data_IF_084844941761
#
_entry.id   IF_084844941761
#
_cell.length_a   1.000
_cell.length_b   1.000
_cell.length_c   1.000
_cell.angle_alpha   90.00
_cell.angle_beta   90.00
_cell.angle_gamma   90.00
#
_symmetry.space_group_name_H-M   'P 1'
#
loop_
_entity.id
_entity.type
_entity.pdbx_description
1 polymer ?
#
# COMPACT_ATOMS: atom_id res chain seq x y z
N UNK A 1 -11.57 -36.82 -31.54
CA UNK A 1 -11.04 -35.89 -30.42
C UNK A 1 -9.46 -35.88 -30.59
N UNK A 2 -9.11 -35.32 -31.80
CA UNK A 2 -7.39 -35.57 -31.61
C UNK A 2 -6.70 -34.34 -32.59
N UNK A 3 -7.37 -33.28 -32.54
CA UNK A 3 -6.53 -32.25 -33.79
C UNK A 3 -6.43 -31.08 -32.56
N UNK A 4 -6.88 -30.92 -31.83
CA UNK A 4 -6.78 -30.15 -30.56
C UNK A 4 -5.54 -29.58 -29.98
N UNK A 5 -5.10 -30.96 -29.23
CA UNK A 5 -4.13 -31.74 -28.09
C UNK A 5 -2.77 -31.04 -28.87
N UNK A 6 -2.94 -31.50 -30.02
CA UNK A 6 -1.24 -31.13 -31.18
C UNK A 6 -1.00 -29.98 -31.33
N UNK A 7 -2.08 -28.98 -31.80
CA UNK A 7 -1.89 -27.80 -31.80
C UNK A 7 -1.37 -26.67 -30.20
N UNK A 8 -1.87 -27.38 -29.83
CA UNK A 8 -1.68 -26.65 -28.36
C UNK A 8 -0.19 -27.32 -27.77
N UNK A 9 0.16 -28.13 -28.03
CA UNK A 9 1.74 -28.78 -28.12
C UNK A 9 2.60 -28.09 -28.81
N UNK A 10 2.47 -27.22 -30.03
CA UNK A 10 2.85 -26.92 -31.21
C UNK A 10 3.17 -25.68 -31.02
N UNK A 11 1.98 -25.39 -30.36
CA UNK A 11 2.77 -23.75 -30.13
C UNK A 11 3.14 -23.66 -28.98
N UNK A 12 3.03 -24.56 -27.74
CA UNK A 12 4.13 -24.85 -26.53
C UNK A 12 5.48 -25.01 -27.53
N UNK A 13 5.59 -25.72 -28.06
CA UNK A 13 7.19 -26.13 -28.68
C UNK A 13 7.54 -25.19 -29.33
N UNK A 14 7.04 -24.27 -29.89
CA UNK A 14 7.53 -23.01 -30.95
C UNK A 14 7.64 -21.66 -29.98
N UNK A 15 6.62 -21.39 -28.84
CA UNK A 15 7.36 -20.52 -27.80
C UNK A 15 8.51 -20.64 -27.09
N UNK A 16 8.61 -22.32 -26.42
CA UNK A 16 9.69 -22.50 -25.75
C UNK A 16 11.49 -22.74 -26.71
N UNK A 17 11.07 -23.00 -28.48
CA UNK A 17 12.01 -22.94 -29.53
C UNK A 17 12.53 -21.36 -29.36
N UNK A 18 11.03 -20.15 -29.29
CA UNK A 18 11.99 -18.74 -29.67
C UNK A 18 12.35 -18.42 -28.31
N UNK A 19 11.94 -18.98 -26.92
CA UNK A 19 12.48 -18.14 -25.60
C UNK A 19 13.65 -18.89 -25.56
N UNK A 20 14.73 -19.74 -26.10
CA UNK A 20 15.73 -20.34 -25.49
C UNK A 20 15.80 -21.34 -24.54
N UNK A 21 14.61 -22.13 -24.49
CA UNK A 21 14.39 -23.10 -23.38
C UNK A 21 14.21 -24.29 -23.99
N UNK A 22 14.06 -24.63 -25.16
CA UNK A 22 13.86 -25.96 -26.19
C UNK A 22 15.05 -26.88 -25.87
N UNK A 23 15.36 -27.26 -24.09
CA UNK A 23 16.47 -28.32 -23.55
C UNK A 23 15.35 -29.05 -23.89
N UNK A 24 16.52 -30.22 -24.29
CA UNK A 24 15.75 -31.95 -24.32
C UNK A 24 16.41 -32.84 -23.94
N UNK A 25 15.69 -33.81 -23.16
CA UNK A 25 16.67 -34.57 -22.51
C UNK A 25 16.21 -36.29 -23.07
N UNK A 26 17.26 -37.04 -23.15
CA UNK A 26 16.58 -38.52 -23.70
C UNK A 26 15.50 -39.39 -22.20
N UNK A 27 14.22 -39.78 -23.05
CA UNK A 27 13.88 -41.17 -22.37
C UNK A 27 13.85 -42.31 -23.08
N UNK A 28 14.26 -43.00 -22.08
CA UNK A 28 14.35 -44.56 -22.12
C UNK A 28 15.36 -45.06 -23.88
N UNK A 29 16.48 -43.83 -23.69
CA UNK A 29 17.26 -44.14 -24.67
C UNK A 29 17.05 -44.24 -26.36
N UNK A 30 15.26 -44.19 -26.49
CA UNK A 30 15.03 -43.93 -27.65
C UNK A 30 14.26 -42.47 -27.98
N UNK A 31 13.87 -41.80 -27.06
CA UNK A 31 12.64 -40.80 -27.12
C UNK A 31 13.34 -39.32 -26.70
N UNK A 32 13.71 -38.66 -27.92
CA UNK A 32 13.64 -36.69 -27.11
C UNK A 32 12.29 -36.31 -26.60
N UNK A 33 12.39 -35.68 -25.40
CA UNK A 33 11.36 -34.86 -24.84
C UNK A 33 11.48 -33.87 -24.32
N UNK A 34 10.93 -32.75 -24.74
CA UNK A 34 11.56 -30.97 -24.13
C UNK A 34 11.28 -31.64 -22.57
N UNK A 35 11.96 -30.56 -21.97
CA UNK A 35 12.44 -30.55 -20.61
C UNK A 35 11.05 -29.67 -20.00
N UNK A 36 11.02 -28.97 -20.76
CA UNK A 36 9.36 -28.02 -20.56
C UNK A 36 8.40 -28.60 -21.45
N UNK A 37 7.30 -28.58 -20.99
CA UNK A 37 6.24 -28.83 -21.71
C UNK A 37 4.70 -28.68 -20.61
N UNK A 38 3.37 -28.65 -21.28
CA UNK A 38 2.32 -28.34 -20.55
C UNK A 38 2.07 -29.38 -19.00
N UNK A 39 2.45 -30.13 -18.90
CA UNK A 39 2.64 -31.46 -17.45
C UNK A 39 3.56 -30.29 -16.59
N UNK A 40 4.58 -30.02 -16.71
CA UNK A 40 5.57 -29.28 -16.18
C UNK A 40 4.91 -28.59 -15.34
N UNK A 41 4.31 -27.22 -16.40
CA UNK A 41 3.46 -26.40 -16.00
C UNK A 41 2.27 -26.68 -14.70
N UNK A 42 1.65 -27.95 -15.03
CA UNK A 42 0.92 -28.35 -14.22
C UNK A 42 1.20 -28.75 -12.88
N UNK A 43 2.73 -29.76 -13.09
CA UNK A 43 3.20 -30.17 -11.87
C UNK A 43 4.06 -28.23 -11.03
N UNK A 44 4.15 -27.62 -11.87
CA UNK A 44 4.74 -25.66 -10.97
C UNK A 44 3.63 -25.34 -10.35
N UNK A 45 2.68 -25.76 -11.09
CA UNK A 45 1.21 -24.71 -10.33
C UNK A 45 1.36 -25.60 -9.23
N UNK A 46 0.75 -26.73 -9.27
CA UNK A 46 0.71 -27.97 -7.94
C UNK A 46 1.55 -27.34 -6.84
N UNK A 47 2.96 -26.98 -7.40
CA UNK A 47 3.85 -26.80 -5.95
C UNK A 47 4.12 -25.84 -5.74
N UNK A 48 3.64 -24.48 -6.45
CA UNK A 48 3.84 -23.52 -5.70
C UNK A 48 2.63 -23.45 -4.92
N UNK A 49 1.18 -23.46 -5.53
CA UNK A 49 0.21 -23.21 -4.50
C UNK A 49 -0.22 -24.10 -3.29
N UNK A 50 0.33 -25.47 -3.12
CA UNK A 50 0.48 -26.03 -2.23
C UNK A 50 1.13 -25.58 -0.83
N UNK A 51 2.11 -24.08 -1.19
CA UNK A 51 2.64 -23.84 -0.04
C UNK A 51 1.92 -22.90 0.47
N UNK A 52 0.93 -22.27 -0.04
CA UNK A 52 -0.17 -21.37 0.75
C UNK A 52 -1.92 -22.20 0.63
N UNK A 53 -1.84 -23.24 -0.26
CA UNK A 53 -3.36 -23.32 -0.23
C UNK A 53 -3.62 -24.83 0.15
N UNK A 54 -4.18 -25.77 0.50
CA UNK A 54 -5.01 -27.03 1.12
C UNK A 54 -4.08 -27.54 -0.26
N UNK A 55 -3.66 -28.93 -0.12
CA UNK A 55 -3.27 -30.05 -1.76
C UNK A 55 -4.60 -29.94 -1.95
N UNK A 56 -5.68 -30.59 -1.47
CA UNK A 56 -6.86 -30.92 -2.04
C UNK A 56 -7.67 -29.85 -2.86
N UNK A 57 -7.34 -28.43 -2.32
CA UNK A 57 -7.94 -27.67 -2.94
C UNK A 57 -7.20 -27.46 -4.24
N UNK A 58 -5.78 -27.21 -4.20
CA UNK A 58 -4.98 -27.48 -4.89
C UNK A 58 -5.27 -28.23 -6.64
N UNK A 59 -5.38 -30.05 -6.00
CA UNK A 59 -5.81 -30.89 -6.60
C UNK A 59 -7.23 -30.67 -7.17
N UNK A 60 -7.99 -30.05 -7.06
CA UNK A 60 -9.39 -29.54 -7.27
C UNK A 60 -9.32 -28.70 -8.59
N UNK A 61 -8.60 -27.54 -7.75
CA UNK A 61 -8.08 -26.56 -9.38
C UNK A 61 -7.54 -27.12 -10.43
N UNK A 62 -7.05 -27.69 -9.97
CA UNK A 62 -6.44 -28.58 -11.42
C UNK A 62 -7.41 -29.69 -11.91
N UNK A 63 -8.66 -29.86 -11.28
CA UNK A 63 -9.48 -31.31 -12.09
C UNK A 63 -8.53 -32.09 -12.26
N UNK A 64 -8.04 -32.33 -10.97
CA UNK A 64 -7.73 -34.04 -10.39
C UNK A 64 -8.80 -35.10 -10.11
N UNK A 65 -9.17 -35.88 -10.78
CA UNK A 65 -9.93 -36.62 -10.52
C UNK A 65 -9.58 -37.91 -9.30
N UNK A 66 -8.26 -38.31 -9.44
CA UNK A 66 -8.01 -39.06 -8.84
C UNK A 66 -7.46 -39.48 -7.11
N UNK A 67 -7.89 -38.35 -6.57
CA UNK A 67 -7.51 -39.07 -4.96
C UNK A 67 -9.20 -39.27 -4.41
N UNK A 68 -9.19 -40.11 -3.20
CA UNK A 68 -10.31 -40.52 -2.20
C UNK A 68 -11.05 -39.45 -1.47
N UNK A 69 -11.05 -37.87 -2.52
CA UNK A 69 -11.19 -36.91 -1.76
C UNK A 69 -12.99 -36.28 -2.64
N UNK A 70 -13.42 -37.08 -3.73
CA UNK A 70 -14.85 -36.41 -4.15
C UNK A 70 -15.49 -35.91 -3.20
N UNK A 71 -15.58 -37.31 -1.83
CA UNK A 71 -16.57 -37.28 -0.75
C UNK A 71 -16.52 -35.76 -0.35
N UNK A 72 -15.26 -34.85 -0.10
CA UNK A 72 -14.82 -33.79 0.81
C UNK A 72 -14.87 -32.47 0.02
N UNK A 73 -14.34 -32.85 -1.60
CA UNK A 73 -14.54 -31.66 -2.43
C UNK A 73 -15.75 -31.01 -2.47
N UNK A 74 -16.48 -30.73 -1.45
CA UNK A 74 -18.04 -29.43 -1.91
C UNK A 74 -17.18 -28.19 -1.71
N UNK A 75 -16.16 -27.56 -2.33
CA UNK A 75 -16.05 -26.35 -2.98
C UNK A 75 -17.23 -26.09 -3.85
N UNK A 76 -17.44 -24.87 -3.87
CA UNK A 76 -18.24 -23.66 -4.79
C UNK A 76 -17.42 -23.59 -5.43
N UNK A 77 -17.40 -23.00 -7.05
CA UNK A 77 -17.03 -22.62 -7.62
C UNK A 77 -15.81 -20.76 -6.91
N UNK A 78 -17.10 -20.20 -5.95
CA UNK A 78 -16.47 -19.16 -5.52
C UNK A 78 -15.57 -19.27 -4.71
N UNK A 79 -15.61 -20.43 -3.74
CA UNK A 79 -14.72 -21.40 -2.85
C UNK A 79 -13.16 -21.31 -3.38
N UNK A 80 -13.34 -22.10 -4.83
CA UNK A 80 -12.13 -22.42 -5.55
C UNK A 80 -11.39 -20.85 -5.93
N UNK A 81 -12.34 -20.19 -6.77
CA UNK A 81 -11.89 -18.64 -6.62
C UNK A 81 -11.23 -17.94 -5.14
N UNK A 82 -11.62 -18.01 -4.21
CA UNK A 82 -11.05 -17.82 -3.20
C UNK A 82 -9.62 -17.71 -3.02
N UNK A 83 -9.55 -19.33 -3.14
CA UNK A 83 -8.48 -20.08 -2.78
C UNK A 83 -7.64 -19.84 -4.13
N UNK A 84 -7.66 -19.86 -4.96
CA UNK A 84 -6.79 -19.10 -6.42
C UNK A 84 -6.21 -17.94 -5.79
N UNK A 85 -7.07 -17.02 -5.64
CA UNK A 85 -6.85 -15.65 -5.36
C UNK A 85 -5.90 -15.26 -4.20
N UNK A 86 -5.92 -15.99 -2.95
CA UNK A 86 -5.28 -16.36 -2.18
C UNK A 86 -3.50 -16.75 -2.50
N UNK A 87 -3.79 -17.71 -3.48
CA UNK A 87 -2.55 -18.43 -3.67
C UNK A 87 -1.56 -17.46 -5.42
N UNK A 88 -2.31 -17.00 -5.79
CA UNK A 88 -1.83 -16.58 -6.81
C UNK A 88 -0.54 -15.53 -7.10
N UNK A 89 -0.06 -15.06 -6.22
CA UNK A 89 0.84 -14.62 -5.78
C UNK A 89 2.22 -15.39 -5.70
N UNK A 90 1.91 -16.50 -5.69
CA UNK A 90 2.82 -17.62 -5.37
C UNK A 90 3.30 -18.28 -7.05
N UNK A 91 2.83 -18.00 -7.71
CA UNK A 91 2.26 -18.35 -9.41
C UNK A 91 3.41 -17.26 -10.44
N UNK A 92 3.57 -16.09 -9.97
CA UNK A 92 3.93 -15.35 -10.33
C UNK A 92 5.96 -15.16 -10.24
N UNK A 93 6.45 -15.04 -11.70
CA UNK A 93 8.05 -14.83 -11.61
C UNK A 93 9.04 -13.35 -10.25
N UNK A 94 7.92 -12.90 -10.08
CA UNK A 94 8.20 -11.53 -9.96
C UNK A 94 7.76 -10.68 -8.40
N UNK A 95 7.13 -11.88 -7.83
CA UNK A 95 6.62 -11.45 -6.21
C UNK A 95 7.29 -11.64 -5.09
N UNK A 96 8.89 -12.66 -5.19
CA UNK A 96 9.11 -12.84 -4.18
C UNK A 96 9.96 -11.82 -3.26
N UNK A 97 10.96 -11.06 -4.01
CA UNK A 97 11.59 -10.42 -2.56
C UNK A 97 11.04 -9.17 -2.83
N UNK A 98 11.23 -8.48 -3.88
CA UNK A 98 10.61 -6.97 -4.20
C UNK A 98 9.06 -6.70 -3.44
N UNK A 99 8.21 -7.40 -3.51
CA UNK A 99 7.07 -7.19 -3.02
C UNK A 99 7.23 -7.13 -1.59
N UNK A 100 7.83 -8.03 -1.16
CA UNK A 100 8.06 -8.68 0.77
C UNK A 100 9.01 -6.96 1.68
N UNK A 101 10.01 -6.85 0.01
CA UNK A 101 10.06 -5.07 0.67
C UNK A 101 9.93 -4.16 0.47
N UNK A 102 9.13 -4.21 -0.49
CA UNK A 102 7.93 -2.90 -0.85
C UNK A 102 6.61 -2.86 0.60
N UNK A 103 6.23 -3.99 0.57
CA UNK A 103 5.08 -4.42 2.08
C UNK A 103 5.45 -3.98 3.39
N UNK A 104 7.18 -4.41 3.64
CA UNK A 104 7.44 -3.69 5.08
C UNK A 104 8.16 -1.92 4.67
N UNK A 105 8.76 -1.78 3.67
CA UNK A 105 8.90 -0.73 3.70
C UNK A 105 7.62 0.25 3.84
N UNK A 106 6.69 0.06 2.90
CA UNK A 106 4.62 0.58 3.22
C UNK A 106 4.51 0.81 4.65
N UNK A 107 4.61 -0.29 5.16
CA UNK A 107 4.24 -0.44 6.86
C UNK A 107 5.13 0.44 7.63
N UNK A 108 6.38 0.44 7.47
CA UNK A 108 7.52 1.68 8.09
C UNK A 108 7.08 2.77 7.92
N UNK A 109 6.45 3.12 6.60
CA UNK A 109 6.20 4.24 5.84
C UNK A 109 4.98 5.40 6.76
N UNK A 110 4.27 3.98 6.91
CA UNK A 110 2.97 4.30 7.63
C UNK A 110 2.96 4.28 8.75
N UNK A 111 3.61 4.27 9.84
CA UNK A 111 3.93 4.02 10.78
C UNK A 111 4.72 4.99 11.56
N UNK A 112 5.70 5.90 10.51
CA UNK A 112 6.34 7.21 11.03
C UNK A 112 5.04 8.30 10.44
N UNK A 113 4.34 8.10 9.43
CA UNK A 113 3.41 9.23 8.84
C UNK A 113 2.38 9.31 10.35
N UNK A 114 1.77 7.94 10.84
CA UNK A 114 1.18 8.05 11.87
C UNK A 114 1.87 8.97 12.99
N UNK A 115 3.11 8.20 13.49
CA UNK A 115 3.49 9.52 13.94
C UNK A 115 3.90 11.05 14.09
N UNK A 116 3.88 11.08 12.84
CA UNK A 116 3.97 12.85 12.63
C UNK A 116 2.84 13.58 12.49
N UNK A 117 1.71 12.91 12.55
CA UNK A 117 0.12 13.00 12.12
C UNK A 117 0.04 13.05 13.62
N UNK A 118 0.32 12.43 14.30
CA UNK A 118 -0.01 12.74 15.99
C UNK A 118 0.62 13.75 16.28
N UNK A 119 2.08 13.79 16.24
CA UNK A 119 2.42 14.85 16.59
C UNK A 119 2.23 16.22 16.30
N UNK A 120 1.66 16.52 14.95
CA UNK A 120 1.31 17.38 14.39
C UNK A 120 0.16 18.16 15.19
N UNK A 121 -0.99 16.86 15.29
CA UNK A 121 -2.17 17.46 15.56
C UNK A 121 -2.06 17.72 16.88
N UNK A 122 -1.16 17.28 17.88
CA UNK A 122 -1.06 17.63 19.46
C UNK A 122 -0.24 19.43 19.56
N UNK A 123 0.68 19.28 18.33
CA UNK A 123 1.03 21.01 18.44
C UNK A 123 -0.17 21.86 17.52
N UNK A 124 -0.90 21.67 17.18
CA UNK A 124 -2.02 21.93 16.12
C UNK A 124 -2.92 22.88 18.15
N UNK A 125 -3.23 21.72 18.59
CA UNK A 125 -4.25 21.61 20.08
C UNK A 125 -3.27 22.84 20.66
N UNK A 126 -2.01 22.78 20.88
CA UNK A 126 -1.74 23.56 21.79
C UNK A 126 -1.43 24.85 21.29
N UNK A 127 -0.74 24.97 20.08
CA UNK A 127 -1.10 26.47 19.52
C UNK A 127 -2.30 26.53 19.19
N UNK A 128 -3.21 26.27 18.99
CA UNK A 128 -4.74 26.73 19.06
C UNK A 128 -5.33 27.36 20.50
N UNK A 129 -4.60 26.47 21.47
CA UNK A 129 -4.97 27.23 23.25
C UNK A 129 -3.72 28.51 23.52
N UNK A 130 -2.67 28.79 22.74
CA UNK A 130 -2.14 29.87 23.30
C UNK A 130 -2.80 31.13 22.27
N UNK A 131 -2.86 30.53 20.85
CA UNK A 131 -3.68 31.44 20.26
C UNK A 131 -4.90 32.37 21.17
N UNK A 132 -5.48 31.20 21.37
CA UNK A 132 -6.95 31.75 22.69
C UNK A 132 -6.88 32.54 23.30
N UNK A 133 -5.84 31.72 24.31
CA UNK A 133 -5.28 32.53 25.85
C UNK A 133 -4.50 33.81 24.89
N UNK A 134 -3.90 34.44 23.70
CA UNK A 134 -3.50 35.60 23.60
C UNK A 134 -4.75 36.47 23.27
N UNK A 135 -5.36 35.82 22.47
CA UNK A 135 -6.88 36.48 22.02
C UNK A 135 -7.96 37.26 23.61
N UNK A 136 -7.96 36.10 24.15
CA UNK A 136 -8.65 36.68 25.17
C UNK A 136 -8.39 37.91 26.31
N UNK A 137 -6.96 37.68 26.51
CA UNK A 137 -5.89 38.97 27.04
C UNK A 137 -6.00 40.19 26.26
N UNK A 138 -5.82 39.79 25.27
CA UNK A 138 -6.33 41.38 24.15
C UNK A 138 -7.52 41.85 24.12
N UNK A 139 -8.51 40.83 23.85
CA UNK A 139 -9.70 41.52 24.27
C UNK A 139 -10.13 42.29 25.82
N UNK A 140 -8.88 42.01 26.62
CA UNK A 140 -9.26 42.15 28.29
C UNK A 140 -8.16 43.70 28.06
N UNK A 141 -7.55 43.83 27.66
CA UNK A 141 -6.86 44.89 27.27
C UNK A 141 -7.36 45.80 26.33
N UNK A 142 -8.04 45.63 25.64
CA UNK A 142 -8.91 46.31 24.47
C UNK A 142 -10.16 46.93 25.98
N UNK A 143 -10.69 45.98 26.36
CA UNK A 143 -11.80 46.60 27.46
C UNK A 143 -10.96 47.31 28.42
N UNK A 144 -10.43 47.53 28.89
CA UNK A 144 -9.58 48.41 30.00
C UNK A 144 -8.84 49.64 29.01
N UNK A 145 -8.56 49.69 28.01
CA UNK A 145 -8.44 50.92 26.83
C UNK A 145 -9.66 51.61 26.93
N UNK A 146 -10.39 51.18 26.43
CA UNK A 146 -12.49 51.04 26.52
C UNK A 146 -12.41 52.23 27.53
N UNK A 147 -12.30 51.43 28.70
CA UNK A 147 -12.64 52.48 29.83
C UNK A 147 -11.87 53.31 30.48
N UNK A 148 -10.60 53.08 30.19
CA UNK A 148 -9.71 54.56 30.76
C UNK A 148 -10.02 55.60 29.45
N UNK A 149 -10.48 55.26 28.20
CA UNK A 149 -11.22 56.16 27.63
C UNK A 149 -11.95 56.81 27.68
N UNK A 150 -13.13 56.50 28.43
CA UNK A 150 -14.03 56.96 28.41
C UNK A 150 -14.23 57.45 30.05
N UNK A 151 -13.51 57.19 30.97
CA UNK A 151 -13.43 58.40 31.91
C UNK A 151 -12.40 59.30 31.85
N UNK A 152 -11.89 59.32 30.62
CA UNK A 152 -11.12 60.55 30.22
C UNK A 152 -9.58 60.58 30.76
N UNK A 153 -9.17 59.40 31.19
CA UNK A 153 -7.78 59.03 31.90
C UNK A 153 -6.64 59.13 30.61
N UNK A 154 -7.08 58.47 29.41
CA UNK A 154 -6.45 58.26 28.02
C UNK A 154 -7.27 59.35 26.87
N UNK A 155 -5.87 59.45 25.62
CA UNK A 155 -7.11 60.34 24.40
C UNK A 155 -7.63 59.52 23.89
N UNK A 156 -8.74 59.68 23.36
CA UNK A 156 -9.15 59.00 22.24
C UNK A 156 -8.65 58.83 20.53
N UNK A 157 -7.69 59.40 20.94
CA UNK A 157 -6.94 58.96 19.12
C UNK A 157 -5.71 58.02 19.50
N UNK A 158 -6.01 57.46 20.58
CA UNK A 158 -4.58 55.81 21.06
C UNK A 158 -5.42 55.20 20.12
N UNK A 159 -6.69 54.89 20.00
CA UNK A 159 -6.92 53.73 19.21
C UNK A 159 -6.75 53.76 17.53
N UNK A 160 -6.08 54.85 17.20
CA UNK A 160 -5.60 55.20 15.44
C UNK A 160 -4.21 54.59 15.91
N UNK A 161 -3.62 53.24 16.38
CA UNK A 161 -2.55 53.21 16.42
C UNK A 161 -1.35 52.96 15.93
N UNK A 162 -2.20 52.32 14.68
CA UNK A 162 -1.10 51.54 14.21
C UNK A 162 0.46 52.75 13.21
N UNK A 163 0.15 53.55 12.25
CA UNK A 163 1.02 54.66 12.18
C UNK A 163 1.84 55.10 13.42
N UNK A 164 1.44 55.30 14.32
CA UNK A 164 2.11 56.03 16.02
C UNK A 164 2.70 54.76 16.73
N UNK A 165 2.24 53.58 16.79
CA UNK A 165 2.74 52.86 17.36
C UNK A 165 4.13 52.24 16.58
N UNK A 166 4.08 52.44 14.92
CA UNK A 166 5.58 51.97 14.39
C UNK A 166 6.51 53.24 14.40
N UNK A 167 6.24 54.48 14.82
CA UNK A 167 7.32 55.58 14.99
C UNK A 167 7.83 55.43 16.57
N UNK A 168 6.98 54.57 17.42
CA UNK A 168 7.60 54.51 19.10
C UNK A 168 8.67 53.48 19.44
N UNK A 169 8.02 52.19 18.37
CA UNK A 169 8.73 50.98 18.38
C UNK A 169 10.51 51.22 18.01
N UNK A 170 11.56 50.69 19.13
CA UNK A 170 12.96 50.52 18.69
C UNK A 170 12.69 50.63 17.36
N UNK A 171 13.95 50.93 16.43
CA UNK A 171 13.96 50.19 15.24
C UNK A 171 14.37 48.98 15.35
N UNK A 172 14.89 48.04 16.34
CA UNK A 172 15.26 46.60 16.87
C UNK A 172 13.72 45.93 16.56
N UNK A 173 12.83 46.43 16.51
CA UNK A 173 10.99 45.44 16.52
C UNK A 173 10.57 45.70 15.01
N UNK A 174 10.97 46.91 14.18
CA UNK A 174 10.15 46.85 12.84
C UNK A 174 11.30 46.20 12.21
N UNK A 175 10.85 44.63 12.32
CA UNK A 175 11.32 43.59 11.13
C UNK A 175 11.56 44.13 9.62
N UNK A 176 12.52 44.40 9.06
CA UNK A 176 12.70 44.63 7.91
C UNK A 176 11.89 43.44 7.28
N UNK A 177 11.52 43.85 5.88
CA UNK A 177 11.21 42.93 4.97
C UNK A 177 11.59 42.34 4.34
#
# INVERSE_FOLDING_TARGET
MAFEANTAYYIWRNAIAKSGFAKRFQYNNSVERFTVHPHVLRKFFRTRMATVTPVDVVEALMGHEGYLTEVYRRYSLEDLAKFYKQGEHTLLVFVGEEVSRLRAEIEERNRQLQTLINGLATENMELKTQVKHLTDKLERLESIVNVLISKGELPKDWLETDERLAKMLPKEYVAEK
#
